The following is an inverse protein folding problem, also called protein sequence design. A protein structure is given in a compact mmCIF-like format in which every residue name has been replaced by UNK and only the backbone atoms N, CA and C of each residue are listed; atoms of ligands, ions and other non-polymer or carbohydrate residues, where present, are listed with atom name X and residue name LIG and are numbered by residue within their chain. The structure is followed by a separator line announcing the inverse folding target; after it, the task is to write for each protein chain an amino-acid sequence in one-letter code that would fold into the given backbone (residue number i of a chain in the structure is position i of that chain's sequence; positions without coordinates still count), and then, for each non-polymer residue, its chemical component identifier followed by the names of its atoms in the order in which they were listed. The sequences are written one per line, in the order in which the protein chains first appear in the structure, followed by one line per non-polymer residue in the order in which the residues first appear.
data_IF_946139064798
#
_entry.id   IF_946139064798
#
_cell.length_a   1.000
_cell.length_b   1.000
_cell.length_c   1.000
_cell.angle_alpha   90.00
_cell.angle_beta   90.00
_cell.angle_gamma   90.00
#
_symmetry.space_group_name_H-M   'P 1'
#
loop_
_entity.id
_entity.type
_entity.pdbx_description
1 polymer ?
#
# COMPACT_ATOMS: atom_id res chain seq x y z
N UNK A 1 -23.01 -3.57 7.10
CA UNK A 1 -22.56 -2.26 8.52
C UNK A 1 -21.35 -2.44 9.22
N UNK A 2 -21.48 -3.46 10.12
CA UNK A 2 -20.27 -3.53 11.12
C UNK A 2 -19.28 -4.75 11.08
N UNK A 3 -19.65 -5.73 10.49
CA UNK A 3 -18.51 -6.37 10.00
C UNK A 3 -17.49 -5.80 8.81
N UNK A 4 -18.07 -4.84 7.80
CA UNK A 4 -17.26 -4.65 7.02
C UNK A 4 -16.42 -3.54 7.86
N UNK A 5 -16.95 -2.71 8.38
CA UNK A 5 -16.28 -1.46 8.90
C UNK A 5 -15.72 -2.14 10.19
N UNK A 6 -15.42 -3.06 11.19
CA UNK A 6 -14.29 -3.70 11.48
C UNK A 6 -13.59 -4.26 11.13
N UNK A 7 -13.35 -4.78 9.83
CA UNK A 7 -12.64 -5.64 9.38
C UNK A 7 -11.44 -4.89 8.43
N UNK A 8 -12.28 -3.72 7.92
CA UNK A 8 -11.22 -2.23 7.72
C UNK A 8 -10.55 -1.62 8.46
N UNK A 9 -11.05 -1.50 9.81
CA UNK A 9 -10.50 -0.79 11.09
C UNK A 9 -9.07 -1.96 11.67
N UNK A 10 -9.36 -3.45 11.39
CA UNK A 10 -8.38 -3.94 11.75
C UNK A 10 -7.15 -3.95 10.48
N UNK A 11 -7.82 -4.11 9.14
CA UNK A 11 -6.46 -4.03 7.83
C UNK A 11 -5.68 -2.43 8.40
N UNK A 12 -6.56 -1.22 9.12
CA UNK A 12 -5.81 -0.10 8.97
C UNK A 12 -4.65 -0.48 10.34
N UNK A 13 -4.98 -0.95 11.18
CA UNK A 13 -4.38 -1.50 12.72
C UNK A 13 -3.15 -2.22 12.19
N UNK A 14 -3.24 -3.28 10.73
CA UNK A 14 -2.16 -4.05 10.65
C UNK A 14 -1.63 -3.17 9.74
N UNK A 15 -1.81 -2.14 9.20
CA UNK A 15 -1.11 -1.57 7.64
C UNK A 15 -0.43 -0.81 8.55
N UNK A 16 -1.04 0.20 9.31
CA UNK A 16 -0.10 1.23 10.60
C UNK A 16 0.72 0.30 11.26
N UNK A 17 0.73 -0.89 11.90
CA UNK A 17 1.84 -1.44 12.28
C UNK A 17 2.82 -1.99 11.77
N UNK A 18 2.71 -2.43 10.80
CA UNK A 18 3.55 -2.58 9.60
C UNK A 18 4.56 -1.57 9.06
N UNK A 19 4.11 -0.56 8.75
CA UNK A 19 4.53 0.99 8.05
C UNK A 19 5.33 1.39 9.39
N UNK A 20 5.05 1.38 10.64
CA UNK A 20 5.71 2.05 11.81
C UNK A 20 6.79 0.90 11.91
N UNK A 21 6.46 -0.65 11.73
CA UNK A 21 7.74 -1.60 12.49
C UNK A 21 8.84 -1.32 10.98
N UNK A 22 8.45 -1.25 9.82
CA UNK A 22 9.24 -0.61 8.82
C UNK A 22 10.03 0.73 9.32
N UNK A 23 9.17 1.62 8.95
CA UNK A 23 9.96 2.75 9.97
C UNK A 23 11.13 2.79 10.64
N UNK A 24 10.75 2.49 11.48
CA UNK A 24 11.62 2.41 12.60
C UNK A 24 12.90 1.15 12.26
N UNK A 25 12.55 0.08 11.77
CA UNK A 25 14.00 -0.62 11.06
C UNK A 25 14.71 0.33 10.03
N UNK A 26 14.17 1.57 9.29
CA UNK A 26 14.73 1.88 8.14
C UNK A 26 15.93 3.26 9.18
N UNK A 27 15.78 3.74 10.45
CA UNK A 27 16.16 4.35 11.34
C UNK A 27 17.85 3.88 11.60
N UNK A 28 17.77 2.42 10.70
CA UNK A 28 19.15 1.76 10.65
C UNK A 28 20.23 1.74 9.46
N UNK A 29 19.90 2.57 8.47
CA UNK A 29 20.31 2.83 7.38
C UNK A 29 19.83 2.44 6.04
N UNK A 30 18.73 2.26 5.36
CA UNK A 30 18.48 1.65 4.34
C UNK A 30 17.90 2.67 3.38
N UNK A 31 18.27 2.74 1.83
CA UNK A 31 18.01 3.92 0.90
C UNK A 31 16.33 4.46 0.41
N UNK A 32 16.36 4.59 -0.22
CA UNK A 32 15.40 6.25 -0.27
C UNK A 32 14.23 5.36 -0.62
N UNK A 33 13.58 3.81 -1.25
CA UNK A 33 12.74 2.98 -1.52
C UNK A 33 12.08 2.64 -0.64
N UNK A 34 12.87 2.42 0.74
CA UNK A 34 12.40 1.91 2.48
C UNK A 34 11.23 2.95 2.62
N UNK A 35 11.53 4.34 2.18
CA UNK A 35 10.77 5.52 3.00
C UNK A 35 9.17 5.50 1.82
N UNK A 36 9.71 5.20 0.30
CA UNK A 36 8.39 4.70 -0.10
C UNK A 36 7.51 4.03 0.46
N UNK A 37 7.84 2.91 0.88
CA UNK A 37 7.11 1.65 1.34
C UNK A 37 6.43 2.24 2.44
N UNK A 38 7.41 2.79 3.27
CA UNK A 38 6.70 3.36 4.44
C UNK A 38 5.59 4.43 4.41
N UNK A 39 6.04 5.12 3.03
CA UNK A 39 4.54 5.99 2.90
C UNK A 39 3.51 5.07 2.41
N UNK A 40 3.96 4.64 1.35
CA UNK A 40 2.97 3.39 1.01
C UNK A 40 1.77 3.64 1.91
N UNK A 41 2.49 1.91 3.12
CA UNK A 41 1.78 1.64 3.89
C UNK A 41 0.83 2.58 5.04
N UNK A 42 1.67 3.89 5.20
CA UNK A 42 0.68 4.91 6.07
C UNK A 42 -0.59 5.46 5.58
N UNK A 43 -0.42 5.62 3.85
CA UNK A 43 -1.76 5.61 3.24
C UNK A 43 -2.51 5.06 2.93
N UNK A 44 -1.76 3.39 2.81
CA UNK A 44 -2.86 2.32 2.85
C UNK A 44 -3.93 2.36 4.36
N UNK A 45 -3.07 2.49 5.45
CA UNK A 45 -3.80 2.69 6.60
C UNK A 45 -5.13 3.47 7.03
N UNK A 46 -4.86 4.93 6.28
CA UNK A 46 -5.16 6.14 6.25
C UNK A 46 -6.41 6.00 4.99
N UNK A 47 -6.49 5.13 3.65
CA UNK A 47 -7.72 4.55 3.00
C UNK A 47 -8.30 3.48 3.67
N UNK A 48 -7.63 2.68 4.69
CA UNK A 48 -8.86 1.94 5.24
C UNK A 48 -9.10 2.12 6.22
N UNK A 49 -8.69 3.44 7.29
CA UNK A 49 -9.86 3.85 8.00
C UNK A 49 -11.12 4.83 7.28
N UNK A 50 -10.49 5.59 6.54
CA UNK A 50 -11.57 5.77 5.24
C UNK A 50 -12.53 5.20 5.30
N UNK A 51 -12.66 3.61 4.33
CA UNK A 51 -13.48 2.88 4.04
C UNK A 51 -14.39 2.45 5.41
N UNK A 52 -13.80 2.08 6.84
CA UNK A 52 -14.55 1.58 7.70
C UNK A 52 -14.82 3.05 8.46
N UNK A 53 -15.02 4.16 8.21
CA UNK A 53 -15.90 5.53 8.76
C UNK A 53 -17.19 5.51 7.33
N UNK A 54 -16.77 5.41 6.24
CA UNK A 54 -17.84 5.52 4.78
C UNK A 54 -18.58 3.99 5.12
N UNK A 55 -17.82 3.11 5.48
CA UNK A 55 -19.13 2.05 5.57
C UNK A 55 -19.63 1.98 7.36
N UNK A 56 -19.36 2.51 7.88
CA UNK A 56 -19.74 2.71 9.38
C UNK A 56 -20.74 4.31 9.86
N UNK A 57 -20.53 5.04 8.98
CA UNK A 57 -21.15 6.38 9.27
C UNK A 57 -21.76 6.53 8.12
N UNK A 58 -21.49 6.34 7.01
CA UNK A 58 -22.00 6.34 5.43
C UNK A 58 -20.81 7.55 4.56
N UNK A 59 -21.26 7.33 3.39
CA UNK A 59 -20.29 7.89 2.08
C UNK A 59 -20.53 9.28 1.64
N UNK A 60 -19.75 10.41 2.41
CA UNK A 60 -19.26 11.86 1.89
C UNK A 60 -18.29 12.09 0.44
N UNK A 61 -18.36 13.04 0.60
CA UNK A 61 -17.14 13.45 -0.47
C UNK A 61 -15.82 13.24 -0.03
N UNK A 62 -15.76 13.91 1.15
CA UNK A 62 -14.65 13.98 1.94
C UNK A 62 -13.87 12.70 2.12
N UNK A 63 -14.70 11.88 3.00
CA UNK A 63 -14.21 10.35 3.13
C UNK A 63 -13.79 9.30 1.70
N UNK A 64 -14.80 9.80 1.01
CA UNK A 64 -14.75 9.12 -0.35
C UNK A 64 -13.37 9.58 -1.47
N UNK A 65 -12.94 10.74 -1.21
CA UNK A 65 -11.97 11.51 -1.54
C UNK A 65 -11.10 10.57 -0.97
N UNK A 66 -11.13 10.64 0.49
CA UNK A 66 -10.03 10.17 1.19
C UNK A 66 -9.25 8.61 0.72
N UNK A 67 -10.37 8.24 0.54
CA UNK A 67 -10.39 6.47 0.56
C UNK A 67 -9.77 6.61 -1.03
N UNK A 68 -10.44 7.29 -1.73
CA UNK A 68 -9.43 7.13 -3.18
C UNK A 68 -8.24 7.85 -3.41
N UNK A 69 -8.15 8.63 -3.27
CA UNK A 69 -6.55 9.30 -2.81
C UNK A 69 -5.66 7.90 -2.38
N UNK A 70 -5.61 7.81 -1.10
CA UNK A 70 -5.68 7.06 -0.37
C UNK A 70 -5.18 5.81 -0.69
N UNK A 71 -6.02 5.20 -0.68
CA UNK A 71 -6.00 3.65 -0.87
C UNK A 71 -5.63 3.18 -2.39
N UNK A 72 -6.46 3.95 -3.88
CA UNK A 72 -6.22 3.54 -4.67
C UNK A 72 -4.98 3.72 -5.74
N UNK A 73 -4.88 5.39 -5.06
CA UNK A 73 -3.57 6.04 -6.52
C UNK A 73 -2.41 6.13 -5.76
N UNK A 74 -2.30 6.87 -4.28
CA UNK A 74 -0.87 7.84 -4.08
C UNK A 74 -0.08 6.60 -3.36
N UNK A 75 -0.98 5.36 -2.89
CA UNK A 75 -0.65 3.96 -2.37
C UNK A 75 0.09 3.84 -3.40
N UNK A 76 -0.46 3.05 -4.72
CA UNK A 76 0.22 2.25 -6.04
C UNK A 76 1.41 2.81 -6.46
N UNK A 77 1.18 4.39 -7.03
CA UNK A 77 2.42 5.30 -7.20
C UNK A 77 3.55 5.27 -6.02
N UNK A 78 3.37 5.27 -5.20
CA UNK A 78 4.64 5.16 -3.61
C UNK A 78 5.28 3.74 -4.11
N UNK A 79 4.33 2.94 -4.10
CA UNK A 79 5.14 1.18 -4.50
C UNK A 79 5.82 1.37 -5.56
N UNK A 80 5.05 2.13 -6.62
CA UNK A 80 6.45 1.66 -8.18
C UNK A 80 7.42 2.55 -7.69
N UNK A 81 7.62 3.88 -7.02
CA UNK A 81 8.88 4.59 -7.05
C UNK A 81 9.36 3.56 -6.04
N UNK A 82 8.90 3.25 -4.84
CA UNK A 82 10.02 2.04 -4.25
C UNK A 82 10.48 1.12 -5.18
N UNK A 83 9.42 0.68 -6.12
CA UNK A 83 10.26 -0.13 -7.20
C UNK A 83 11.48 -0.22 -7.40
N UNK A 84 11.31 1.11 -8.76
CA UNK A 84 11.86 1.58 -9.32
C UNK A 84 13.32 2.14 -8.78
N UNK A 85 13.45 2.43 -7.41
CA UNK A 85 14.55 2.90 -6.63
C UNK A 85 15.15 1.72 -6.45
N UNK A 86 14.49 0.64 -6.09
CA UNK A 86 15.47 -0.68 -5.82
C UNK A 86 16.06 -0.71 -6.81
N UNK A 87 15.17 -0.49 -8.25
CA UNK A 87 16.29 -1.57 -9.37
C UNK A 87 17.14 -0.44 -9.93
N UNK A 88 17.06 0.74 -9.85
CA UNK A 88 17.81 1.71 -9.96
C UNK A 88 17.93 2.99 -9.29
N UNK A 89 18.39 3.00 -8.14
CA UNK A 89 18.72 3.63 -6.50
C UNK A 89 19.43 5.10 -7.70
N UNK A 90 20.35 5.54 -8.69
CA UNK A 90 21.13 6.46 -9.00
C UNK A 90 20.45 7.61 -10.09
N UNK A 91 19.01 6.99 -10.07
CA UNK A 91 17.85 7.83 -10.95
C UNK A 91 16.89 8.16 -9.66
N UNK A 92 17.51 8.04 -8.11
CA UNK A 92 16.09 8.47 -7.38
C UNK A 92 15.58 9.78 -7.33
N UNK A 93 16.43 10.87 -7.39
CA UNK A 93 15.66 12.07 -7.33
C UNK A 93 14.36 12.11 -8.50
N UNK A 94 14.88 11.73 -9.78
CA UNK A 94 13.49 11.51 -10.68
C UNK A 94 12.56 10.66 -10.86
N UNK A 95 12.80 9.50 -9.51
CA UNK A 95 11.76 9.08 -9.31
C UNK A 95 10.43 9.15 -8.43
N UNK A 96 11.39 9.79 -7.85
CA UNK A 96 10.24 10.85 -6.83
C UNK A 96 9.67 11.69 -7.15
N UNK A 97 10.37 12.58 -8.14
CA UNK A 97 9.68 13.77 -9.03
C UNK A 97 8.74 13.10 -9.89
N UNK A 98 8.26 12.14 -10.57
CA UNK A 98 8.00 11.25 -11.09
C UNK A 98 6.31 10.37 -10.57
N UNK A 99 6.91 10.61 -8.89
CA UNK A 99 6.21 10.12 -8.13
C UNK A 99 5.19 11.22 -7.52
N UNK A 100 5.84 12.21 -6.76
CA UNK A 100 5.04 13.59 -6.52
C UNK A 100 4.45 13.94 -7.77
N UNK A 101 4.37 13.85 -9.16
CA UNK A 101 3.84 14.68 -9.97
C UNK A 101 2.29 13.84 -10.18
N UNK A 102 3.20 12.58 -10.12
CA UNK A 102 1.77 11.53 -10.25
C UNK A 102 0.84 11.95 -9.17
N UNK A 103 1.25 11.81 -7.88
CA UNK A 103 0.60 12.08 -6.89
C UNK A 103 -0.51 13.96 -6.91
N UNK A 104 0.38 14.71 -7.38
CA UNK A 104 -0.13 16.09 -7.50
C UNK A 104 -1.28 15.72 -8.27
N UNK A 105 -1.30 15.75 -9.35
CA UNK A 105 -2.22 15.47 -10.43
C UNK A 105 -3.33 14.19 -10.21
N UNK A 106 -3.16 13.38 -9.51
CA UNK A 106 -4.01 12.86 -8.36
C UNK A 106 -4.99 13.73 -7.70
N UNK A 107 -4.75 14.26 -6.49
CA UNK A 107 -4.77 14.85 -6.09
C UNK A 107 -5.76 16.30 -6.41
N UNK A 108 -4.96 16.76 -7.11
CA UNK A 108 -5.46 17.80 -8.03
C UNK A 108 -7.19 17.49 -8.77
N UNK A 109 -6.83 15.78 -9.42
CA UNK A 109 -8.40 15.81 -10.16
C UNK A 109 -9.47 15.18 -9.50
N UNK A 110 -9.20 14.94 -7.91
CA UNK A 110 -10.11 14.53 -6.92
C UNK A 110 -10.68 15.79 -6.30
N UNK A 111 -9.50 16.85 -6.45
CA UNK A 111 -10.15 17.96 -5.61
C UNK A 111 -11.25 19.04 -6.42
N UNK A 112 -10.92 19.20 -7.99
CA UNK A 112 -11.98 19.32 -9.00
C UNK A 112 -12.86 18.38 -8.91
N UNK A 113 -12.98 17.23 -8.76
CA UNK A 113 -14.13 16.46 -9.13
C UNK A 113 -15.55 16.73 -7.35
N UNK A 114 -16.16 17.17 -8.40
CA UNK A 114 -17.73 17.12 -7.12
C UNK A 114 -17.88 15.62 -7.57
N UNK A 115 -17.59 14.91 -6.49
CA UNK A 115 -18.24 13.14 -6.49
C UNK A 115 -20.52 13.36 -6.13
N UNK A 116 -21.21 12.61 -6.80
CA UNK A 116 -22.26 12.86 -7.51
C UNK A 116 -23.00 12.50 -5.85
N UNK A 117 -23.49 13.60 -4.58
CA UNK A 117 -23.70 12.94 -3.90
C UNK A 117 -25.31 12.25 -3.43
N UNK A 118 -25.79 11.71 -4.81
CA UNK A 118 -27.37 10.70 -4.78
C UNK A 118 -26.25 9.40 -4.99
N UNK A 119 -25.21 9.24 -5.78
CA UNK A 119 -24.45 7.99 -6.09
C UNK A 119 -23.89 7.87 -4.68
N UNK A 120 -23.48 8.70 -3.19
CA UNK A 120 -22.96 8.16 -2.24
C UNK A 120 -24.01 8.06 -1.62
N UNK A 121 -25.24 8.54 -1.75
CA UNK A 121 -26.05 8.12 -0.73
C UNK A 121 -26.99 7.24 -0.86
N UNK A 122 -27.25 6.44 -2.10
CA UNK A 122 -27.68 5.21 -2.67
C UNK A 122 -26.49 4.17 -2.08
N UNK A 123 -25.43 4.15 -2.70
CA UNK A 123 -24.41 3.45 -1.77
C UNK A 123 -24.40 2.87 -0.54
N UNK A 124 -24.59 4.12 -0.04
CA UNK A 124 -24.86 4.29 1.73
C UNK A 124 -26.22 3.39 2.34
N UNK A 125 -27.06 4.04 1.81
CA UNK A 125 -28.15 3.03 1.94
C UNK A 125 -28.53 1.50 1.34
N UNK A 126 -27.31 1.59 0.66
CA UNK A 126 -27.39 -0.33 0.37
C UNK A 126 -26.03 -0.88 1.01
N UNK A 127 -25.41 -0.43 1.99
CA UNK A 127 -24.62 -0.79 2.14
C UNK A 127 -23.26 -1.06 1.47
N UNK A 128 -23.10 -0.93 0.19
CA UNK A 128 -22.42 -0.98 -0.93
C UNK A 128 -21.26 0.45 -0.93
N UNK A 129 -20.22 -0.28 -1.65
CA UNK A 129 -19.12 1.31 -1.50
C UNK A 129 -19.02 1.62 -3.07
N UNK A 130 -19.35 3.21 -3.13
CA UNK A 130 -19.58 3.84 -3.75
C UNK A 130 -18.86 3.40 -5.52
N UNK A 131 -19.29 3.19 -6.71
CA UNK A 131 -18.27 3.20 -8.17
C UNK A 131 -17.26 4.63 -8.23
N UNK A 132 -16.38 4.68 -8.14
CA UNK A 132 -15.73 5.69 -8.43
C UNK A 132 -16.37 6.35 -10.41
N UNK A 133 -16.38 5.35 -10.87
CA UNK A 133 -17.19 5.89 -12.41
C UNK A 133 -18.49 6.52 -12.30
N UNK A 134 -19.39 5.95 -11.18
CA UNK A 134 -20.46 6.60 -10.97
C UNK A 134 -20.70 7.67 -10.02
N UNK A 135 -19.84 8.08 -9.52
CA UNK A 135 -19.59 8.90 -8.26
C UNK A 135 -18.57 10.02 -9.20
N UNK A 136 -18.23 10.31 -9.77
CA UNK A 136 -17.24 11.17 -10.58
C UNK A 136 -18.08 11.06 -12.24
N UNK A 137 -19.26 10.61 -12.23
CA UNK A 137 -19.42 11.57 -13.50
C UNK A 137 -18.67 10.67 -15.41
N UNK A 138 -18.18 9.91 -14.93
CA UNK A 138 -18.39 9.61 -16.72
C UNK A 138 -17.39 10.47 -17.28
N UNK A 139 -17.10 11.66 -17.39
CA UNK A 139 -16.59 12.53 -18.03
C UNK A 139 -15.49 13.52 -17.30
N UNK A 140 -15.26 13.69 -15.69
CA UNK A 140 -14.29 13.85 -15.32
C UNK A 140 -12.86 13.67 -15.83
N UNK A 141 -12.05 14.72 -16.01
CA UNK A 141 -11.12 14.42 -16.07
C UNK A 141 -9.66 13.33 -15.39
N UNK A 142 -10.53 13.70 -14.02
CA UNK A 142 -10.22 12.22 -12.92
C UNK A 142 -10.16 11.05 -13.59
N UNK A 143 -11.10 10.51 -14.45
CA UNK A 143 -11.44 9.32 -14.83
C UNK A 143 -10.93 8.59 -16.22
N UNK A 144 -10.52 10.02 -17.07
CA UNK A 144 -9.99 9.85 -18.45
C UNK A 144 -7.95 10.09 -17.90
N UNK A 145 -7.40 10.94 -16.57
CA UNK A 145 -6.18 10.53 -16.22
C UNK A 145 -5.98 9.61 -15.33
N UNK A 146 -6.97 8.76 -14.63
CA UNK A 146 -6.90 7.99 -13.38
C UNK A 146 -6.51 6.65 -13.97
N UNK A 147 -7.32 6.28 -15.03
CA UNK A 147 -6.91 5.07 -15.56
C UNK A 147 -5.82 4.33 -16.15
N UNK A 148 -5.43 5.34 -16.64
CA UNK A 148 -4.34 4.66 -17.52
C UNK A 148 -3.15 4.91 -16.52
N UNK A 149 -3.10 6.22 -15.38
CA UNK A 149 -1.92 6.04 -14.56
C UNK A 149 -2.04 4.86 -13.52
N UNK A 150 -3.28 4.67 -13.16
CA UNK A 150 -3.46 3.55 -12.06
C UNK A 150 -2.94 1.94 -12.67
N UNK A 151 -3.55 1.64 -14.11
CA UNK A 151 -3.18 0.69 -14.90
C UNK A 151 -1.78 0.51 -15.23
N UNK A 152 -0.96 1.76 -15.12
CA UNK A 152 0.76 1.42 -15.52
C UNK A 152 1.29 1.87 -14.45
N UNK A 153 0.81 2.12 -13.51
CA UNK A 153 1.60 2.12 -12.15
C UNK A 153 1.44 0.43 -11.35
N UNK A 154 0.02 0.02 -11.98
CA UNK A 154 0.10 -1.41 -11.12
C UNK A 154 0.80 -2.35 -12.41
N UNK A 155 0.80 -2.37 -13.34
CA UNK A 155 1.84 -3.16 -14.50
C UNK A 155 3.14 -2.92 -13.94
N UNK A 156 3.95 -1.63 -13.52
CA UNK A 156 5.16 -1.60 -13.48
C UNK A 156 5.27 -2.28 -11.65
N UNK A 157 4.89 -1.87 -11.16
CA UNK A 157 4.70 -2.86 -9.62
C UNK A 157 4.54 -4.30 -10.10
N UNK A 158 3.59 -4.96 -10.27
CA UNK A 158 3.54 -6.01 -10.71
C UNK A 158 4.90 -6.97 -11.40
N UNK A 159 5.16 -6.19 -12.82
CA UNK A 159 6.16 -6.69 -14.01
C UNK A 159 7.25 -6.86 -12.91
N UNK A 160 7.48 -5.37 -12.24
CA UNK A 160 8.96 -4.86 -11.05
C UNK A 160 9.07 -6.21 -10.31
N UNK A 161 8.04 -6.24 -9.37
CA UNK A 161 7.84 -7.15 -8.44
C UNK A 161 8.24 -8.96 -8.84
N UNK A 162 7.02 -9.28 -9.45
CA UNK A 162 7.48 -10.67 -10.64
C UNK A 162 9.15 -10.77 -10.76
N UNK A 163 9.46 -9.94 -12.05
CA UNK A 163 10.64 -9.76 -12.54
C UNK A 163 11.93 -10.12 -11.57
N UNK A 164 12.06 -8.79 -10.59
CA UNK A 164 12.97 -9.35 -9.39
C UNK A 164 12.58 -10.11 -8.15
N UNK A 165 11.57 -10.69 -8.35
CA UNK A 165 11.63 -11.98 -7.26
C UNK A 165 11.64 -13.51 -8.06
N UNK A 166 11.73 -13.37 -9.18
CA UNK A 166 11.90 -14.77 -10.18
C UNK A 166 13.19 -14.59 -10.48
N UNK A 167 13.88 -13.86 -10.40
CA UNK A 167 15.26 -13.36 -10.92
C UNK A 167 16.22 -13.41 -9.87
N UNK A 168 16.13 -13.07 -8.41
CA UNK A 168 16.47 -12.89 -7.02
C UNK A 168 16.08 -14.07 -6.06
N UNK A 169 15.29 -14.69 -6.47
CA UNK A 169 14.89 -15.47 -5.07
C UNK A 169 14.23 -15.11 -4.27
N UNK A 170 14.40 -13.59 -3.49
CA UNK A 170 13.72 -13.19 -2.63
C UNK A 170 12.47 -12.92 -2.10
N UNK A 171 11.95 -14.27 -1.38
CA UNK A 171 10.38 -14.63 -0.94
C UNK A 171 9.59 -13.25 -0.50
N UNK A 172 11.07 -12.45 0.34
CA UNK A 172 10.04 -11.34 1.09
C UNK A 172 9.17 -10.80 -0.01
N UNK A 173 9.93 -10.49 -0.96
CA UNK A 173 9.60 -9.67 -2.89
C UNK A 173 8.12 -10.34 -3.11
N UNK A 174 8.48 -11.39 -3.45
CA UNK A 174 7.35 -12.37 -3.90
C UNK A 174 6.24 -12.04 -2.91
N UNK A 175 6.46 -12.35 -1.97
CA UNK A 175 5.22 -12.25 -0.91
C UNK A 175 4.07 -10.74 -0.72
N UNK A 176 5.16 -9.35 -1.44
CA UNK A 176 4.81 -7.95 -1.42
C UNK A 176 4.37 -8.06 -2.87
N UNK A 177 4.72 -8.68 -3.83
CA UNK A 177 3.78 -8.51 -4.78
C UNK A 177 2.79 -9.58 -5.21
N UNK A 178 2.18 -11.00 -4.13
CA UNK A 178 1.74 -11.79 -4.11
C UNK A 178 0.16 -10.89 -2.85
N UNK A 179 0.83 -9.84 -2.41
CA UNK A 179 0.03 -9.20 -1.21
C UNK A 179 -1.18 -7.99 -1.80
N UNK A 180 -0.04 -7.51 -2.90
CA UNK A 180 -0.35 -6.50 -3.83
C UNK A 180 -1.48 -7.10 -5.21
N UNK A 181 -1.11 -8.12 -5.07
CA UNK A 181 -2.50 -9.13 -6.50
C UNK A 181 -3.59 -9.18 -5.52
N UNK A 182 -3.20 -9.64 -4.16
CA UNK A 182 -4.64 -9.96 -3.51
C UNK A 182 -5.60 -8.95 -3.77
N UNK A 183 -4.70 -8.02 -3.19
CA UNK A 183 -5.52 -5.95 -3.22
C UNK A 183 -5.80 -5.81 -4.25
N UNK A 184 -5.13 -6.12 -5.91
CA UNK A 184 -5.84 -5.65 -6.91
C UNK A 184 -6.86 -6.51 -7.21
N UNK A 185 -7.19 -7.59 -6.65
CA UNK A 185 -8.26 -8.49 -6.71
C UNK A 185 -9.70 -7.62 -6.00
N UNK A 186 -9.83 -7.43 -5.57
CA UNK A 186 -10.69 -6.32 -4.66
C UNK A 186 -11.52 -5.78 -5.46
N UNK A 187 -10.65 -4.65 -6.37
CA UNK A 187 -11.31 -3.82 -7.19
C UNK A 187 -12.36 -5.26 -9.00
N UNK A 188 -12.03 -6.46 -8.46
CA UNK A 188 -12.65 -7.05 -9.34
C UNK A 188 -13.84 -7.51 -8.65
N UNK A 189 -13.75 -7.62 -7.31
CA UNK A 189 -14.42 -8.12 -6.28
C UNK A 189 -16.02 -6.52 -6.29
N UNK A 190 -15.45 -5.87 -5.91
CA UNK A 190 -16.07 -4.63 -6.31
C UNK A 190 -17.24 -4.30 -7.72
N UNK A 191 -16.55 -4.85 -8.89
CA UNK A 191 -17.45 -4.94 -9.91
C UNK A 191 -17.94 -6.32 -10.21
N UNK A 192 -18.45 -6.92 -9.56
CA UNK A 192 -18.79 -8.30 -9.52
C UNK A 192 -19.99 -8.41 -8.17
N UNK A 193 -20.31 -6.93 -8.09
CA UNK A 193 -21.21 -6.73 -6.91
C UNK A 193 -20.99 -7.33 -5.54
N UNK A 194 -19.47 -7.42 -4.98
CA UNK A 194 -19.50 -8.43 -3.72
C UNK A 194 -18.70 -7.34 -3.01
N UNK A 195 -18.99 -6.25 -2.70
CA UNK A 195 -18.63 -5.08 -1.86
C UNK A 195 -18.70 -5.73 -0.44
N UNK A 196 -19.15 -6.05 0.34
CA UNK A 196 -19.26 -7.14 1.62
C UNK A 196 -17.75 -7.90 1.39
N UNK A 197 -17.20 -8.42 0.60
CA UNK A 197 -16.07 -9.21 -0.05
C UNK A 197 -14.53 -7.98 0.58
N UNK A 198 -15.10 -6.88 -0.29
CA UNK A 198 -14.16 -5.93 -0.16
C UNK A 198 -12.77 -5.35 0.82
N UNK A 199 -13.43 -5.49 2.35
CA UNK A 199 -12.81 -5.11 3.16
C UNK A 199 -11.88 -6.33 3.57
N UNK A 200 -12.90 -7.59 3.58
CA UNK A 200 -12.15 -8.43 3.71
C UNK A 200 -10.72 -8.90 2.83
N UNK A 201 -10.55 -8.91 1.49
CA UNK A 201 -9.69 -8.96 0.46
C UNK A 201 -8.85 -7.70 0.81
N UNK A 202 -8.84 -7.16 0.87
CA UNK A 202 -8.18 -6.15 1.04
C UNK A 202 -6.92 -6.12 2.63
N UNK A 203 -7.82 -6.58 3.86
CA UNK A 203 -7.28 -7.33 5.68
C UNK A 203 -6.29 -8.45 5.31
N UNK A 204 -6.88 -9.35 4.21
CA UNK A 204 -6.17 -10.23 4.11
C UNK A 204 -4.98 -9.81 3.23
N UNK A 205 -4.91 -9.09 2.48
CA UNK A 205 -3.98 -8.48 1.33
C UNK A 205 -2.28 -8.32 2.31
N UNK A 206 -2.79 -7.00 3.17
CA UNK A 206 -1.82 -6.45 3.81
C UNK A 206 -1.77 -7.10 4.92
N UNK A 207 -2.05 -8.03 5.84
CA UNK A 207 -1.77 -9.30 6.66
C UNK A 207 -0.75 -10.32 5.89
N UNK A 208 -1.14 -10.83 4.73
CA UNK A 208 0.00 -11.36 4.17
C UNK A 208 1.70 -10.80 3.87
N UNK A 209 0.99 -9.73 3.05
CA UNK A 209 2.52 -8.78 2.70
C UNK A 209 3.76 -8.74 4.67
N UNK A 210 2.43 -8.38 5.68
CA UNK A 210 3.35 -8.12 6.81
C UNK A 210 4.13 -9.66 7.31
N UNK A 211 2.92 -10.57 7.31
CA UNK A 211 3.49 -11.86 7.51
C UNK A 211 4.87 -11.75 6.66
N UNK A 212 5.09 -12.02 5.62
CA UNK A 212 6.49 -12.09 4.52
C UNK A 212 7.87 -10.95 5.24
N UNK A 213 7.24 -9.92 5.37
CA UNK A 213 7.77 -9.33 6.07
C UNK A 213 8.80 -9.64 7.36
N UNK A 214 7.89 -9.83 8.28
CA UNK A 214 8.39 -10.50 9.21
C UNK A 214 8.57 -12.13 9.22
N UNK A 215 8.51 -12.80 8.45
CA UNK A 215 9.22 -14.05 7.98
C UNK A 215 10.72 -14.02 7.45
N UNK A 216 10.38 -13.13 6.83
CA UNK A 216 12.18 -12.10 6.30
C UNK A 216 12.99 -11.68 7.37
N UNK A 217 12.06 -11.27 8.28
CA UNK A 217 13.23 -10.68 9.13
C UNK A 217 13.70 -11.43 10.53
N UNK A 218 12.84 -12.69 10.21
CA UNK A 218 13.29 -14.10 11.53
C UNK A 218 14.34 -14.55 10.81
N UNK A 219 14.75 -14.95 9.18
CA UNK A 219 15.86 -15.29 8.65
C UNK A 219 17.23 -14.85 8.89
N UNK A 220 16.79 -13.44 8.87
CA UNK A 220 18.24 -12.77 9.02
C UNK A 220 18.79 -12.54 10.75
N UNK A 221 18.28 -12.99 11.37
CA UNK A 221 18.19 -12.97 12.60
C UNK A 221 18.80 -14.52 13.39
N UNK A 222 18.52 -15.73 12.46
CA UNK A 222 18.77 -16.86 12.61
C UNK A 222 20.30 -16.84 11.98
N UNK A 223 20.60 -16.12 10.69
CA UNK A 223 22.10 -16.48 10.40
C UNK A 223 23.11 -15.85 10.49
N UNK A 224 22.45 -14.85 11.80
CA UNK A 224 23.64 -14.19 12.38
C UNK A 224 24.68 -15.28 13.46
N UNK A 225 25.78 -15.52 13.06
CA UNK A 225 26.73 -16.33 14.25
C UNK A 225 27.10 -15.68 15.22
N UNK A 226 26.71 -16.39 16.26
CA UNK A 226 27.26 -16.10 18.03
C UNK A 226 28.46 -15.20 17.71
N UNK A 227 28.98 -14.16 17.51
CA UNK A 227 29.95 -13.58 17.59
C UNK A 227 30.13 -12.79 18.99
N UNK A 228 30.29 -14.14 19.73
CA UNK A 228 30.05 -13.23 21.55
C UNK A 228 30.62 -15.09 22.67
N UNK A 229 31.68 -15.80 21.80
CA UNK A 229 32.35 -16.52 22.15
C UNK A 229 33.63 -16.66 21.92
N UNK A 230 34.51 -16.40 23.03
CA UNK A 230 36.00 -16.37 23.16
C UNK A 230 36.80 -16.06 22.38
N UNK A 231 37.36 -14.60 22.88
CA UNK A 231 38.36 -14.06 23.00
C UNK A 231 39.17 -14.06 24.34
N UNK A 232 39.77 -14.40 24.95
CA UNK A 232 40.22 -14.62 26.19
C UNK A 232 41.44 -13.38 25.70
N UNK A 233 41.79 -12.50 26.86
CA UNK A 233 42.51 -11.87 26.48
C UNK A 233 44.11 -12.62 26.59
N UNK A 234 45.02 -11.82 26.06
CA UNK A 234 46.81 -12.65 25.83
C UNK A 234 47.02 -11.61 27.13
N UNK A 235 47.16 -12.64 28.65
CA UNK A 235 48.19 -11.70 29.59
C UNK A 235 49.17 -11.15 29.03
N UNK A 236 49.44 -10.26 29.08
CA UNK A 236 50.93 -9.77 29.00
C UNK A 236 52.00 -9.86 30.44
N UNK A 237 52.73 -9.82 29.99
CA UNK A 237 54.36 -9.41 31.00
C UNK A 237 54.81 -9.97 31.99
N UNK A 238 56.08 -10.67 31.67
CA UNK A 238 57.52 -10.67 32.54
C UNK A 238 57.80 -11.69 33.67
N UNK A 239 58.96 -12.17 33.57
CA UNK A 239 59.60 -13.44 34.46
C UNK A 239 60.91 -14.00 33.74
#
# INVERSE_FOLDING_TARGET
MVVGAATAALGALIAGAFSWRLARHQRDGRGGHAVAWTLALGLYAVGMVALAVGLAVGWHAVTFGVYWVAGALLNVALLAVGQLLLLDPTRGPLWWLLGAVVAALTVAAVAVSSPDAGVLATATARDAIPDGEAAFGGQALAWTILRPVTLTSFAVVLGGSLWSGLRRRRLGVLLVAAGVTVAATSSVLQRAGMDAAVPAALTAGVAVMYAGFRAAGRTRRAGAPAAGATAAPPGGAAG
#
